data_IF_508348828821
#
_entry.id   IF_508348828821
#
_cell.length_a   1.000
_cell.length_b   1.000
_cell.length_c   1.000
_cell.angle_alpha   90.00
_cell.angle_beta   90.00
_cell.angle_gamma   90.00
#
_symmetry.space_group_name_H-M   'P 1'
#
loop_
_entity.id
_entity.type
_entity.pdbx_description
1 polymer ?
#
# COMPACT_ATOMS: atom_id res chain seq x y z
N UNK A 1 -6.44 -26.52 5.95
CA UNK A 1 -5.54 -27.07 5.11
C UNK A 1 -5.74 -28.62 4.67
N UNK A 2 -5.62 -29.12 5.42
CA UNK A 2 -5.98 -30.76 5.30
C UNK A 2 -7.40 -31.25 6.35
N UNK A 3 -7.70 -32.40 5.72
CA UNK A 3 -8.44 -33.34 6.68
C UNK A 3 -7.76 -34.60 7.56
N UNK A 4 -6.63 -35.04 7.44
CA UNK A 4 -6.18 -36.02 8.25
C UNK A 4 -5.10 -35.59 9.13
N UNK A 5 -4.56 -36.28 10.43
CA UNK A 5 -4.74 -36.20 11.81
C UNK A 5 -3.19 -35.16 12.06
N UNK A 6 -2.11 -34.76 10.96
CA UNK A 6 -0.98 -34.29 11.24
C UNK A 6 -1.00 -33.59 9.72
N UNK A 7 -0.51 -32.57 9.79
CA UNK A 7 0.37 -31.74 8.64
C UNK A 7 1.92 -31.85 8.39
N UNK A 8 2.95 -32.07 7.53
CA UNK A 8 4.20 -32.47 7.31
C UNK A 8 4.90 -30.74 8.25
N UNK A 9 4.23 -29.67 8.64
CA UNK A 9 4.75 -28.90 8.88
C UNK A 9 3.54 -28.16 10.11
N UNK A 10 4.00 -28.13 11.38
CA UNK A 10 2.80 -27.42 11.98
C UNK A 10 2.17 -25.94 11.44
N UNK A 11 0.83 -26.19 11.56
CA UNK A 11 0.07 -24.53 11.56
C UNK A 11 0.74 -23.73 12.04
N UNK A 12 0.72 -22.80 11.75
CA UNK A 12 0.74 -21.37 13.35
C UNK A 12 -0.56 -21.41 13.73
N UNK A 13 -0.33 -21.26 15.34
CA UNK A 13 -1.55 -21.23 16.20
C UNK A 13 -2.08 -20.39 16.20
N UNK A 14 -1.96 -19.16 15.52
CA UNK A 14 -2.95 -18.01 15.42
C UNK A 14 -4.01 -17.69 14.24
N UNK A 15 -3.65 -18.84 13.26
CA UNK A 15 -4.78 -19.39 12.19
C UNK A 15 -6.44 -19.35 12.34
N UNK A 16 -6.95 -19.45 14.09
CA UNK A 16 -7.44 -19.25 14.31
C UNK A 16 -8.18 -18.50 13.85
N UNK A 17 -7.57 -17.09 14.35
CA UNK A 17 -8.24 -15.20 13.89
C UNK A 17 -7.21 -15.10 12.46
N UNK A 18 -6.34 -15.36 12.55
CA UNK A 18 -5.21 -15.20 10.89
C UNK A 18 -5.75 -16.28 10.18
N UNK A 19 -6.74 -15.52 8.90
CA UNK A 19 -6.79 -16.88 8.05
C UNK A 19 -7.63 -16.05 7.03
N UNK A 20 -7.25 -16.70 5.79
CA UNK A 20 -8.33 -16.16 4.74
C UNK A 20 -9.85 -15.68 4.80
N UNK A 21 -10.63 -16.83 5.27
CA UNK A 21 -12.07 -16.79 5.53
C UNK A 21 -12.07 -15.54 6.87
N UNK A 22 -11.42 -15.25 7.57
CA UNK A 22 -11.68 -14.11 8.38
C UNK A 22 -11.50 -12.49 7.65
N UNK A 23 -10.29 -12.79 6.95
CA UNK A 23 -9.68 -11.17 5.97
C UNK A 23 -10.63 -11.07 4.91
N UNK A 24 -11.45 -12.05 4.33
CA UNK A 24 -12.50 -11.50 3.35
C UNK A 24 -13.91 -11.14 4.26
N UNK A 25 -14.14 -11.51 5.53
CA UNK A 25 -15.18 -11.12 6.21
C UNK A 25 -15.02 -9.90 6.57
N UNK A 26 -13.63 -9.82 7.06
CA UNK A 26 -13.41 -8.24 7.59
C UNK A 26 -13.97 -6.75 6.61
N UNK A 27 -14.42 -6.01 7.11
CA UNK A 27 -14.43 -4.87 6.90
C UNK A 27 -13.26 -4.27 5.77
N UNK A 28 -12.12 -4.07 6.39
CA UNK A 28 -10.51 -3.42 6.88
C UNK A 28 -9.78 -4.91 6.53
N UNK A 29 -9.30 -4.99 5.60
CA UNK A 29 -7.78 -6.35 5.95
C UNK A 29 -6.77 -6.12 4.91
N UNK A 30 -5.80 -6.70 5.15
CA UNK A 30 -4.30 -6.77 4.23
C UNK A 30 -4.89 -7.35 3.03
N UNK A 31 -5.42 -8.89 3.22
CA UNK A 31 -6.18 -9.43 2.06
C UNK A 31 -6.67 -8.28 1.01
N UNK A 32 -7.68 -7.37 1.52
CA UNK A 32 -8.49 -6.21 0.44
C UNK A 32 -7.31 -5.77 -0.04
N UNK A 33 -6.59 -4.63 0.89
CA UNK A 33 -5.21 -3.38 0.22
C UNK A 33 -4.53 -4.44 -0.61
N UNK A 34 -4.22 -5.68 -0.63
CA UNK A 34 -4.07 -7.05 -2.14
C UNK A 34 -3.89 -6.37 -3.37
N UNK A 35 -5.64 -6.84 -2.81
CA UNK A 35 -6.65 -7.16 -3.94
C UNK A 35 -6.58 -5.57 -4.82
N UNK A 36 -6.90 -4.57 -3.90
CA UNK A 36 -6.50 -3.62 -4.56
C UNK A 36 -5.56 -2.98 -5.58
N UNK A 37 -4.71 -3.43 -4.63
CA UNK A 37 -3.38 -2.91 -5.16
C UNK A 37 -3.13 -3.86 -6.49
N UNK A 38 -3.52 -5.28 -6.56
CA UNK A 38 -2.86 -5.79 -7.80
C UNK A 38 -4.25 -5.10 -8.94
N UNK A 39 -5.35 -4.61 -8.70
CA UNK A 39 -6.75 -3.93 -9.59
C UNK A 39 -5.40 -3.00 -9.94
N UNK A 40 -5.11 -1.88 -9.34
CA UNK A 40 -4.23 -0.77 -9.58
C UNK A 40 -3.24 -1.45 -10.60
N UNK A 41 -1.91 -1.41 -10.20
CA UNK A 41 -0.97 -2.33 -11.00
C UNK A 41 -2.16 -2.64 -12.21
N UNK A 42 -3.06 -3.16 -12.32
CA UNK A 42 -3.86 -4.00 -13.82
C UNK A 42 -4.35 -2.82 -14.49
N UNK A 43 -4.49 -1.53 -13.62
CA UNK A 43 -5.31 -0.49 -14.42
C UNK A 43 -4.84 0.63 -14.73
N UNK A 44 -3.77 0.90 -14.10
CA UNK A 44 -2.87 2.09 -14.37
C UNK A 44 -1.65 1.58 -14.91
N UNK A 45 -1.79 2.64 -16.15
CA UNK A 45 -0.50 2.47 -16.90
C UNK A 45 0.50 3.20 -16.76
N UNK A 46 0.89 4.32 -15.51
CA UNK A 46 1.68 4.50 -14.64
C UNK A 46 2.42 3.83 -13.68
N UNK A 47 1.80 2.63 -13.37
CA UNK A 47 2.42 1.47 -12.65
C UNK A 47 2.88 0.32 -13.39
N UNK A 48 2.73 0.24 -14.99
CA UNK A 48 2.86 -1.41 -15.50
C UNK A 48 4.18 -0.55 -16.36
N UNK A 49 4.35 0.38 -16.70
CA UNK A 49 5.49 0.78 -17.84
C UNK A 49 5.49 2.49 -17.59
N UNK A 50 5.24 3.02 -16.78
CA UNK A 50 5.53 4.10 -16.40
C UNK A 50 6.84 4.74 -15.76
N UNK A 51 7.63 5.85 -16.04
CA UNK A 51 8.74 6.27 -15.44
C UNK A 51 8.40 6.11 -13.96
N UNK A 52 10.16 6.28 -13.31
CA UNK A 52 10.23 5.81 -12.03
C UNK A 52 10.97 6.71 -11.31
N UNK A 53 10.38 7.55 -10.25
CA UNK A 53 11.33 8.79 -9.65
C UNK A 53 11.32 8.16 -8.10
N UNK A 54 12.55 7.85 -7.44
CA UNK A 54 12.07 7.99 -6.18
C UNK A 54 12.95 8.77 -4.92
N UNK A 55 12.47 9.04 -4.02
CA UNK A 55 12.41 10.07 -3.31
C UNK A 55 12.71 9.96 -1.66
N UNK A 56 13.61 10.22 -0.79
CA UNK A 56 14.12 9.74 0.19
C UNK A 56 13.81 10.82 1.23
N UNK A 57 13.09 11.32 2.03
CA UNK A 57 12.93 12.24 2.97
C UNK A 57 14.38 12.67 3.89
N UNK A 58 14.91 14.31 4.07
CA UNK A 58 15.42 14.11 4.90
C UNK A 58 15.61 13.77 6.26
N UNK A 59 14.88 13.63 6.74
CA UNK A 59 15.15 13.00 8.22
C UNK A 59 15.17 11.18 8.09
N UNK A 60 15.06 10.63 6.91
CA UNK A 60 15.28 9.50 6.24
C UNK A 60 13.71 8.63 6.80
N UNK A 61 13.34 8.81 7.20
CA UNK A 61 12.07 8.38 7.95
C UNK A 61 10.72 7.56 6.82
N UNK A 62 10.82 8.52 5.76
CA UNK A 62 10.15 8.14 4.43
C UNK A 62 10.30 8.05 3.11
N UNK A 63 9.72 6.62 2.40
CA UNK A 63 9.89 6.69 0.86
C UNK A 63 9.27 7.02 0.42
N UNK A 64 9.32 8.17 -0.59
CA UNK A 64 7.94 8.26 -1.59
C UNK A 64 8.80 7.72 -3.30
N UNK A 65 7.95 7.13 -3.89
CA UNK A 65 7.96 6.35 -4.74
C UNK A 65 6.43 7.22 -6.31
N UNK A 66 7.70 7.30 -7.36
CA UNK A 66 6.43 8.28 -7.96
C UNK A 66 6.65 7.88 -9.35
N UNK A 67 5.57 7.16 -10.09
CA UNK A 67 5.37 6.88 -11.17
C UNK A 67 3.81 7.46 -12.00
N UNK A 68 5.38 7.76 -13.08
CA UNK A 68 4.49 9.05 -14.29
C UNK A 68 3.99 8.50 -15.66
N UNK A 69 3.13 8.15 -16.27
CA UNK A 69 3.01 8.22 -17.56
C UNK A 69 2.88 9.35 -18.47
N UNK A 70 2.24 9.69 -19.79
CA UNK A 70 1.70 10.66 -20.12
C UNK A 70 0.04 11.46 -19.35
N UNK A 71 -0.62 10.35 -19.18
CA UNK A 71 -1.81 10.66 -18.47
C UNK A 71 -2.13 10.93 -17.14
N UNK A 72 -1.21 10.16 -16.55
CA UNK A 72 -1.19 10.17 -14.59
C UNK A 72 -0.17 10.11 -14.16
N UNK A 73 -0.22 10.28 -13.12
CA UNK A 73 0.71 10.42 -12.06
C UNK A 73 0.50 9.70 -10.80
N UNK A 74 1.28 8.73 -10.19
CA UNK A 74 0.79 8.13 -9.09
C UNK A 74 1.55 7.96 -7.78
N UNK A 75 1.85 8.92 -6.72
CA UNK A 75 2.81 8.78 -5.65
C UNK A 75 2.73 7.42 -4.46
N UNK A 76 3.31 7.12 -3.95
CA UNK A 76 3.38 6.18 -3.10
C UNK A 76 4.41 6.40 -1.96
N UNK A 77 3.69 6.76 -0.90
CA UNK A 77 4.41 7.19 0.41
C UNK A 77 4.80 6.39 1.09
N UNK A 78 5.78 5.37 1.99
CA UNK A 78 6.09 4.84 2.84
C UNK A 78 6.51 5.70 4.08
N UNK A 79 5.74 5.22 5.70
CA UNK A 79 6.82 5.66 6.20
C UNK A 79 7.21 4.81 7.81
N UNK A 80 8.82 4.45 7.52
CA UNK A 80 9.46 3.46 8.07
C UNK A 80 9.35 3.55 10.00
N UNK A 81 9.07 5.31 10.14
CA UNK A 81 9.07 5.18 11.15
C UNK A 81 7.98 4.45 12.07
N UNK A 82 8.26 3.52 13.10
CA UNK A 82 7.67 2.83 14.22
C UNK A 82 6.88 4.01 15.08
N UNK A 83 7.26 5.15 15.35
CA UNK A 83 6.77 5.87 16.02
C UNK A 83 6.51 7.50 16.48
N UNK A 84 7.20 8.43 15.03
CA UNK A 84 7.02 9.15 14.31
C UNK A 84 6.48 9.52 13.47
N UNK A 85 5.01 10.34 13.54
CA UNK A 85 4.25 10.73 12.22
C UNK A 85 5.56 11.50 11.64
N UNK A 86 5.39 11.16 10.14
CA UNK A 86 6.24 12.58 8.90
C UNK A 86 5.06 12.97 8.85
N UNK A 87 5.54 14.24 8.62
CA UNK A 87 4.81 15.42 7.57
C UNK A 87 5.68 15.50 6.17
N UNK A 88 5.13 15.24 5.39
CA UNK A 88 5.60 15.50 4.17
C UNK A 88 4.76 16.28 3.10
N UNK A 89 5.46 17.43 1.89
CA UNK A 89 4.73 17.63 1.33
C UNK A 89 5.31 17.30 -0.26
N UNK A 90 3.64 16.90 -0.26
CA UNK A 90 3.30 15.98 -1.50
C UNK A 90 3.83 17.35 -2.97
N UNK A 91 3.38 18.35 -2.92
CA UNK A 91 3.87 18.76 -3.88
C UNK A 91 5.00 19.48 -4.19
N UNK A 92 5.75 19.26 -3.13
CA UNK A 92 7.28 18.73 -3.46
C UNK A 92 8.12 17.57 -4.37
N UNK A 93 7.24 16.43 -3.78
CA UNK A 93 7.57 15.41 -4.42
C UNK A 93 7.16 15.41 -5.53
N UNK A 94 6.08 15.98 -6.22
CA UNK A 94 5.49 15.76 -7.85
C UNK A 94 5.80 17.33 -8.12
N UNK A 95 6.65 17.38 -9.01
CA UNK A 95 7.13 18.57 -9.81
C UNK A 95 6.04 18.41 -11.05
N UNK A 96 4.85 19.65 -10.92
CA UNK A 96 4.28 19.78 -12.38
C UNK A 96 2.91 18.97 -11.74
N UNK A 97 2.44 19.14 -10.60
CA UNK A 97 0.97 18.67 -9.91
C UNK A 97 0.40 19.56 -9.46
N UNK A 98 -0.01 20.52 -10.04
CA UNK A 98 -1.02 21.74 -9.48
C UNK A 98 -2.18 21.76 -8.87
N UNK A 99 -2.87 20.70 -8.62
CA UNK A 99 -4.19 19.57 -8.56
C UNK A 99 -4.17 18.95 -7.54
N UNK A 100 -5.23 19.09 -6.54
CA UNK A 100 -5.66 18.08 -5.32
C UNK A 100 -5.17 16.64 -6.15
N UNK A 101 -5.02 15.58 -5.01
CA UNK A 101 -4.58 14.60 -4.91
C UNK A 101 -5.69 13.86 -4.57
N UNK A 102 -5.95 12.29 -4.73
CA UNK A 102 -7.32 11.64 -4.16
C UNK A 102 -6.64 9.85 -3.47
N UNK A 103 -6.85 9.78 -2.32
CA UNK A 103 -6.02 8.65 -1.61
C UNK A 103 -6.66 7.34 -1.87
N UNK A 104 -5.54 6.36 -3.17
CA UNK A 104 -6.64 5.30 -3.65
C UNK A 104 -6.55 4.48 -3.03
N UNK A 105 -5.32 4.17 -2.20
CA UNK A 105 -5.46 2.88 -0.90
C UNK A 105 -4.47 3.45 -0.23
N UNK A 106 -5.08 3.01 1.46
CA UNK A 106 -4.82 3.34 2.46
C UNK A 106 -4.04 1.97 3.10
N UNK A 107 -3.17 1.91 4.12
CA UNK A 107 -2.81 0.35 4.77
C UNK A 107 -3.77 0.79 5.79
N UNK A 108 -4.08 -0.78 6.49
CA UNK A 108 -4.54 -0.85 7.48
C UNK A 108 -4.31 -0.38 8.72
N UNK A 109 -4.99 -0.01 9.29
CA UNK A 109 -4.53 1.31 10.69
C UNK A 109 -3.62 2.50 10.08
N UNK A 110 -3.94 3.05 9.15
CA UNK A 110 -3.63 4.19 8.95
C UNK A 110 -4.71 5.30 8.97
N UNK A 111 -3.88 6.87 10.09
CA UNK A 111 -5.25 7.32 9.91
C UNK A 111 -5.68 8.27 8.98
N UNK A 112 -5.27 7.94 8.11
CA UNK A 112 -5.37 8.42 6.27
C UNK A 112 -6.34 7.66 5.69
N UNK A 113 -7.73 7.68 5.36
CA UNK A 113 -9.11 7.02 4.43
C UNK A 113 -8.36 7.12 3.23
N UNK A 114 -8.85 6.21 2.65
CA UNK A 114 -9.30 6.23 1.21
C UNK A 114 -10.44 6.99 0.49
N UNK A 115 -10.35 7.76 -0.44
CA UNK A 115 -11.91 8.98 -0.69
C UNK A 115 -10.99 9.98 -1.31
#
# INVERSE_FOLDING_TARGET
FNTGAKTWLPVHENFVDLNLAAQKSAKKSIYKNYQKLVQLRKSRDALKSGGLQTKVSSDGKTLSIIRTSDTESLILVINFSDTSAAVLNLAEQLTGVNAGATVEVATVGSPIEAG
#
